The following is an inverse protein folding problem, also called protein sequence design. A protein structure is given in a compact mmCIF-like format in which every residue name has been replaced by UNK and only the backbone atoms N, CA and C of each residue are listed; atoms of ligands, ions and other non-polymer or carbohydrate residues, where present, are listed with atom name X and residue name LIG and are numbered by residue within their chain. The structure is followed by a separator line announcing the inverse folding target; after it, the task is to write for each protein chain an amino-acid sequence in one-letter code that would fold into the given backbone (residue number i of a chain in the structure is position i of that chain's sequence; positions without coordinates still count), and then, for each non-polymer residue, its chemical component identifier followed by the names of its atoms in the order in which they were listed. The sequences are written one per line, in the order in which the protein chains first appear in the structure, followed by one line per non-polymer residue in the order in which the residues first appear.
data_IF_061747563175
#
_entry.id   IF_061747563175
#
_cell.length_a   1.000
_cell.length_b   1.000
_cell.length_c   1.000
_cell.angle_alpha   90.00
_cell.angle_beta   90.00
_cell.angle_gamma   90.00
#
_symmetry.space_group_name_H-M   'P 1'
#
loop_
_entity.id
_entity.type
_entity.pdbx_description
1 polymer ?
#
# COMPACT_ATOMS: atom_id res chain seq x y z
N UNK A 1 25.14 -19.10 -3.46
CA UNK A 1 24.39 -18.72 -2.29
C UNK A 1 23.78 -17.38 -2.24
N UNK A 2 22.35 -17.85 -2.18
CA UNK A 2 21.22 -16.12 -1.67
C UNK A 2 22.35 -15.63 -0.53
N UNK A 3 23.25 -14.37 -0.52
CA UNK A 3 22.94 -14.17 0.39
C UNK A 3 21.45 -13.71 0.86
N UNK A 4 21.10 -14.27 2.30
CA UNK A 4 19.80 -13.71 3.43
C UNK A 4 20.10 -12.33 3.33
N UNK A 5 19.31 -11.31 3.26
CA UNK A 5 18.75 -10.12 3.00
C UNK A 5 19.20 -9.99 4.37
N UNK A 6 20.41 -8.88 4.76
CA UNK A 6 20.41 -8.70 6.42
C UNK A 6 19.41 -8.29 7.05
N UNK A 7 18.90 -8.83 8.19
CA UNK A 7 17.64 -8.80 9.57
C UNK A 7 17.45 -7.45 9.16
N UNK A 8 18.21 -6.30 8.60
CA UNK A 8 17.41 -5.05 8.98
C UNK A 8 17.57 -4.26 7.49
N UNK A 9 17.51 -4.80 6.68
CA UNK A 9 18.21 -3.77 5.53
C UNK A 9 16.40 -3.65 5.40
N UNK A 10 15.21 -3.86 5.47
CA UNK A 10 13.75 -3.12 5.12
C UNK A 10 13.38 -2.46 6.40
N UNK A 11 13.21 -0.77 6.03
CA UNK A 11 13.34 -0.30 7.36
C UNK A 11 12.52 0.92 6.67
N UNK A 12 11.20 0.78 6.13
CA UNK A 12 10.22 1.26 5.71
C UNK A 12 8.86 0.56 5.32
N UNK A 13 7.88 1.07 5.80
CA UNK A 13 6.27 0.44 5.87
C UNK A 13 5.48 1.39 5.47
N UNK A 14 4.90 1.60 4.30
CA UNK A 14 3.43 2.72 4.14
C UNK A 14 2.55 1.45 4.06
N UNK A 15 1.83 1.93 5.89
CA UNK A 15 0.78 0.75 5.88
C UNK A 15 -0.63 0.49 6.08
N UNK A 16 -0.72 2.01 5.62
CA UNK A 16 -2.65 2.29 5.00
C UNK A 16 -1.95 3.77 5.24
N UNK A 17 -3.66 4.48 5.59
CA UNK A 17 -4.89 3.72 5.30
C UNK A 17 -5.17 3.01 3.44
N UNK A 18 -6.27 2.36 3.36
CA UNK A 18 -6.65 2.01 2.29
C UNK A 18 -7.31 3.60 1.61
N UNK A 19 -7.32 4.40 0.46
CA UNK A 19 -8.07 5.64 0.28
C UNK A 19 -7.29 6.48 0.88
N UNK A 20 -6.45 6.46 1.74
CA UNK A 20 -5.38 7.53 2.25
C UNK A 20 -4.48 8.18 1.42
N UNK A 21 -4.21 7.54 0.05
CA UNK A 21 -2.89 8.67 -0.66
C UNK A 21 -1.98 7.66 -0.74
N UNK A 22 -1.70 6.64 -0.19
CA UNK A 22 -0.18 5.32 0.05
C UNK A 22 -0.16 5.38 -1.39
N UNK A 23 -0.67 5.19 -2.58
CA UNK A 23 -0.47 5.13 -4.35
C UNK A 23 -0.11 6.47 -4.50
N UNK A 24 0.14 7.46 -3.90
CA UNK A 24 1.30 8.42 -4.61
C UNK A 24 1.77 8.94 -3.74
N UNK A 25 2.44 8.56 -2.09
CA UNK A 25 3.47 8.49 -1.92
C UNK A 25 4.42 7.40 -2.28
N UNK A 26 4.21 6.64 -2.32
CA UNK A 26 5.14 5.46 -3.33
C UNK A 26 5.57 5.51 -4.48
N UNK A 27 4.57 6.53 -5.19
CA UNK A 27 5.16 6.92 -6.70
C UNK A 27 5.91 7.98 -6.51
N UNK A 28 5.71 8.53 -5.59
CA UNK A 28 6.87 10.23 -5.25
C UNK A 28 8.18 9.48 -4.90
N UNK A 29 7.98 8.62 -3.97
CA UNK A 29 9.17 8.18 -3.11
C UNK A 29 10.16 7.34 -4.02
N UNK A 30 9.18 6.05 -4.64
CA UNK A 30 9.78 5.18 -5.82
C UNK A 30 10.31 5.90 -6.99
N UNK A 31 9.86 7.11 -7.12
CA UNK A 31 10.61 7.78 -8.56
C UNK A 31 12.17 8.13 -7.71
N UNK A 32 12.55 8.28 -6.20
CA UNK A 32 13.72 8.78 -6.34
C UNK A 32 15.25 7.35 -6.51
N UNK A 33 16.51 7.75 -6.51
CA UNK A 33 17.52 6.88 -6.55
C UNK A 33 17.80 6.42 -5.86
N UNK A 34 17.74 7.26 -4.51
CA UNK A 34 17.74 6.61 -2.85
C UNK A 34 17.20 6.07 -1.96
N UNK A 35 15.97 5.65 -2.99
CA UNK A 35 14.78 4.94 -2.25
C UNK A 35 14.10 3.18 -3.20
N UNK A 36 13.84 2.43 -2.69
CA UNK A 36 13.53 0.96 -3.26
C UNK A 36 12.51 0.49 -2.47
N UNK A 37 11.30 0.75 -3.64
CA UNK A 37 10.30 0.33 -2.85
C UNK A 37 9.80 -1.29 -3.83
N UNK A 38 9.33 -2.17 -2.99
CA UNK A 38 8.82 -3.80 -3.75
C UNK A 38 7.73 -3.14 -4.90
N UNK A 39 8.77 -3.68 -6.23
CA UNK A 39 7.91 -3.77 -7.28
C UNK A 39 6.36 -4.40 -7.27
N UNK A 40 5.70 -5.44 -6.25
CA UNK A 40 4.81 -5.74 -6.08
C UNK A 40 4.52 -4.65 -4.47
N UNK A 41 3.56 -3.38 -5.08
CA UNK A 41 3.28 -2.78 -4.06
C UNK A 41 2.88 -2.81 -3.00
N UNK A 42 1.60 -3.95 -3.21
CA UNK A 42 0.60 -4.48 -2.01
C UNK A 42 0.85 -6.20 -1.44
N UNK A 43 2.06 -6.01 -1.02
CA UNK A 43 2.17 -8.32 -1.11
C UNK A 43 1.89 -8.37 0.19
N UNK A 44 0.99 -8.02 1.36
CA UNK A 44 -0.11 -8.18 2.30
C UNK A 44 0.59 -8.67 2.80
N UNK A 45 1.90 -9.28 3.39
CA UNK A 45 2.49 -10.20 3.66
C UNK A 45 2.61 -10.87 5.70
N UNK A 46 2.87 -9.33 6.03
CA UNK A 46 2.55 -9.12 7.57
C UNK A 46 1.27 -9.27 8.13
N UNK A 47 -0.14 -9.09 7.07
CA UNK A 47 -1.07 -9.43 7.23
C UNK A 47 -1.51 -10.91 7.25
N UNK A 48 -1.28 -11.49 8.17
CA UNK A 48 -1.41 -13.27 8.14
C UNK A 48 -2.86 -13.77 8.24
N UNK A 49 -3.67 -12.75 9.15
CA UNK A 49 -4.77 -13.15 9.37
C UNK A 49 -6.24 -12.71 8.34
N UNK A 50 -5.56 -12.42 6.91
CA UNK A 50 -6.05 -12.21 5.36
C UNK A 50 -6.49 -13.85 5.26
N UNK A 51 -7.80 -14.35 5.66
CA UNK A 51 -7.79 -15.63 5.15
C UNK A 51 -8.16 -15.20 2.94
N UNK A 52 -7.43 -15.69 2.53
CA UNK A 52 -7.73 -15.71 1.24
C UNK A 52 -8.72 -16.63 0.46
N UNK A 53 -9.27 -17.64 0.83
CA UNK A 53 -10.21 -18.27 0.80
C UNK A 53 -11.68 -17.91 1.20
N UNK A 54 -11.61 -16.81 2.18
CA UNK A 54 -12.80 -16.04 2.41
C UNK A 54 -13.12 -14.69 1.32
N UNK A 55 -12.42 -14.11 0.25
CA UNK A 55 -12.36 -12.96 -0.11
C UNK A 55 -13.75 -13.88 -1.19
N UNK A 56 -14.44 -12.45 -1.59
CA UNK A 56 -15.66 -12.70 -2.62
C UNK A 56 -15.34 -13.04 -3.67
N UNK A 57 -16.39 -13.41 -4.75
CA UNK A 57 -16.22 -13.27 -5.80
C UNK A 57 -15.95 -12.76 -6.71
N UNK A 58 -16.09 -11.24 -6.74
CA UNK A 58 -15.46 -9.51 -7.33
C UNK A 58 -14.27 -9.51 -6.64
N UNK A 59 -13.51 -9.87 -5.73
CA UNK A 59 -12.36 -9.56 -5.27
C UNK A 59 -11.57 -10.47 -5.81
N UNK A 60 -11.38 -11.90 -5.93
CA UNK A 60 -10.78 -12.62 -6.44
C UNK A 60 -10.96 -12.37 -8.03
N UNK A 61 -12.27 -11.65 -8.30
CA UNK A 61 -11.79 -11.52 -10.19
C UNK A 61 -10.89 -10.33 -10.54
N UNK A 62 -11.25 -9.81 -9.27
CA UNK A 62 -10.07 -8.27 -9.56
C UNK A 62 -8.41 -8.28 -8.95
N UNK A 63 -8.39 -9.42 -8.59
CA UNK A 63 -6.84 -9.91 -7.60
C UNK A 63 -6.52 -11.15 -8.32
N UNK A 64 -5.13 -10.89 -8.43
CA UNK A 64 -4.44 -11.87 -8.64
C UNK A 64 -3.71 -12.71 -7.66
N UNK A 65 -4.24 -13.56 -7.27
CA UNK A 65 -3.93 -14.67 -5.93
C UNK A 65 -3.00 -15.62 -5.91
N UNK A 66 -2.41 -16.55 -7.22
CA UNK A 66 -1.70 -16.72 -7.63
C UNK A 66 -0.76 -16.34 -8.54
N UNK A 67 0.52 -16.42 -7.52
CA UNK A 67 1.76 -15.33 -8.29
C UNK A 67 2.68 -16.08 -8.49
N UNK A 68 2.93 -17.40 -8.96
CA UNK A 68 4.15 -18.41 -9.17
C UNK A 68 4.59 -18.08 -10.35
N UNK A 69 3.62 -17.44 -11.15
CA UNK A 69 4.19 -17.16 -12.66
C UNK A 69 4.96 -15.57 -12.63
N UNK A 70 4.11 -14.63 -11.68
CA UNK A 70 5.08 -13.31 -11.37
C UNK A 70 6.15 -13.82 -10.29
N UNK A 71 6.12 -14.53 -9.57
CA UNK A 71 7.76 -14.63 -9.30
C UNK A 71 8.47 -15.62 -10.50
N UNK A 72 7.71 -16.25 -11.51
CA UNK A 72 9.22 -16.63 -12.53
C UNK A 72 9.74 -15.88 -13.11
N UNK A 73 9.42 -14.56 -12.91
CA UNK A 73 9.90 -13.39 -14.08
C UNK A 73 10.91 -12.88 -13.38
N UNK A 74 11.82 -12.34 -14.18
CA UNK A 74 13.12 -11.55 -13.83
C UNK A 74 13.52 -10.36 -14.78
N UNK A 75 13.33 -9.29 -14.93
CA UNK A 75 12.86 -8.41 -13.23
C UNK A 75 11.43 -8.79 -13.18
N UNK A 76 11.05 -8.39 -11.88
CA UNK A 76 9.86 -8.68 -11.39
C UNK A 76 9.03 -7.50 -11.89
N UNK A 77 7.49 -7.83 -12.49
CA UNK A 77 7.12 -6.39 -13.23
C UNK A 77 6.55 -5.94 -12.01
N UNK A 78 5.99 -4.64 -12.28
CA UNK A 78 5.23 -4.04 -11.59
C UNK A 78 3.80 -4.22 -11.38
N UNK A 79 2.78 -4.35 -10.09
CA UNK A 79 1.65 -5.10 -9.50
C UNK A 79 1.61 -4.52 -8.52
N UNK A 80 0.36 -4.75 -8.69
CA UNK A 80 -0.41 -3.59 -7.48
C UNK A 80 -0.65 -4.13 -6.32
N UNK A 81 -1.45 -5.27 -6.36
CA UNK A 81 -1.74 -6.25 -5.40
C UNK A 81 -0.91 -7.52 -5.05
N UNK A 82 -1.16 -8.53 -3.94
CA UNK A 82 -0.90 -9.65 -3.91
C UNK A 82 -1.13 -10.20 -2.62
N UNK A 83 -1.05 -10.83 -2.55
CA UNK A 83 -0.77 -11.85 -1.24
C UNK A 83 -0.02 -12.95 -1.11
N UNK A 84 1.31 -12.74 -0.87
CA UNK A 84 2.45 -13.30 -0.40
C UNK A 84 2.23 -14.01 1.07
N UNK A 85 2.43 -14.76 0.89
CA UNK A 85 2.57 -16.30 1.97
C UNK A 85 4.28 -16.79 1.92
N UNK A 86 4.59 -17.38 1.09
CA UNK A 86 6.33 -17.37 1.42
C UNK A 86 7.47 -16.75 1.62
N UNK A 87 8.01 -17.05 2.55
CA UNK A 87 9.17 -16.21 3.23
C UNK A 87 10.03 -15.47 1.80
N UNK A 88 10.85 -16.93 0.94
CA UNK A 88 12.11 -16.67 0.42
C UNK A 88 11.26 -15.88 -0.86
N UNK A 89 9.67 -15.45 -1.47
CA UNK A 89 9.30 -14.95 -2.15
C UNK A 89 8.94 -13.50 -1.99
N UNK A 90 8.65 -13.34 -0.74
CA UNK A 90 8.61 -12.41 -0.13
C UNK A 90 9.86 -11.31 0.39
N UNK A 91 11.29 -12.17 0.18
CA UNK A 91 12.13 -11.91 0.44
C UNK A 91 12.93 -11.14 -0.63
N UNK A 92 12.54 -12.20 -1.87
CA UNK A 92 12.88 -11.17 -2.99
C UNK A 92 12.42 -10.51 -3.92
N UNK A 93 11.57 -9.84 -3.61
CA UNK A 93 10.59 -8.78 -3.89
C UNK A 93 11.88 -7.38 -3.63
N UNK A 94 12.89 -7.62 -2.66
CA UNK A 94 13.70 -6.51 -2.30
C UNK A 94 15.61 -7.31 -2.61
N UNK A 95 15.36 -8.07 -3.50
CA UNK A 95 16.76 -8.85 -3.77
C UNK A 95 17.56 -7.65 -4.91
N UNK A 96 16.83 -6.86 -5.92
CA UNK A 96 16.99 -6.03 -6.75
C UNK A 96 17.10 -4.86 -5.76
N UNK A 97 16.92 -4.67 -4.99
CA UNK A 97 17.39 -3.31 -4.08
C UNK A 97 18.84 -2.63 -4.72
N UNK A 98 19.48 -1.16 -4.98
CA UNK A 98 20.31 -0.93 -5.05
C UNK A 98 21.28 -0.67 -4.02
N UNK A 99 22.36 -1.08 -3.68
CA UNK A 99 23.35 -1.02 -2.54
C UNK A 99 23.36 0.51 -1.82
N UNK A 100 23.00 1.84 -2.86
CA UNK A 100 22.70 2.85 -2.75
C UNK A 100 21.61 3.18 -2.06
N UNK A 101 20.48 2.63 -2.28
CA UNK A 101 19.08 2.71 -1.59
C UNK A 101 19.15 2.90 0.06
N UNK A 102 18.65 4.15 0.27
CA UNK A 102 18.55 4.33 2.14
C UNK A 102 17.76 4.15 2.19
N UNK A 103 16.18 3.97 1.69
CA UNK A 103 15.23 3.21 2.10
C UNK A 103 15.06 2.54 1.32
N UNK A 104 14.30 1.21 2.28
CA UNK A 104 13.71 -0.08 1.10
C UNK A 104 12.51 -0.24 2.25
N UNK A 105 11.75 -1.27 1.40
CA UNK A 105 10.75 -1.57 1.88
C UNK A 105 9.44 -1.36 0.98
N UNK A 106 7.83 -1.16 0.90
CA UNK A 106 6.96 -1.99 0.94
C UNK A 106 5.40 -1.33 1.51
N UNK A 107 4.30 -1.14 0.54
CA UNK A 107 3.50 -0.45 0.67
C UNK A 107 2.24 -1.17 0.74
N UNK A 108 1.51 -1.65 2.23
CA UNK A 108 0.85 -2.75 2.29
C UNK A 108 -0.06 -1.60 2.90
N UNK A 109 -1.63 -1.65 2.11
CA UNK A 109 -2.65 -0.61 3.08
C UNK A 109 -3.45 -1.60 3.89
N UNK A 110 -2.92 -2.78 4.02
CA UNK A 110 -4.02 -4.03 4.80
C UNK A 110 -3.08 -4.14 5.92
N UNK A 111 -1.95 -3.88 6.32
CA UNK A 111 -1.36 -3.19 7.71
C UNK A 111 -2.30 -2.67 8.93
N UNK A 112 -2.78 -1.56 8.33
CA UNK A 112 -3.46 -0.56 9.21
C UNK A 112 -4.10 -1.45 10.01
N UNK A 113 -4.74 -2.30 9.04
CA UNK A 113 -6.18 -3.04 9.43
C UNK A 113 -5.68 -4.17 10.39
N UNK A 114 -5.18 -5.03 10.09
CA UNK A 114 -4.70 -6.20 10.52
C UNK A 114 -4.14 -6.09 12.08
N UNK A 115 -4.51 -7.43 12.83
CA UNK A 115 -4.29 -7.07 14.20
C UNK A 115 -3.45 -7.77 14.45
N UNK A 116 -2.76 -8.50 13.78
CA UNK A 116 -1.39 -8.85 13.63
C UNK A 116 0.16 -8.57 13.41
N UNK A 117 -0.37 -7.59 11.85
CA UNK A 117 0.88 -7.27 10.84
C UNK A 117 1.88 -6.59 12.09
N UNK A 118 1.18 -5.58 12.99
CA UNK A 118 2.36 -5.23 13.61
C UNK A 118 3.44 -5.98 14.62
N UNK A 119 3.02 -6.67 15.49
CA UNK A 119 3.74 -7.70 16.13
C UNK A 119 4.55 -8.53 15.48
N UNK A 120 4.17 -9.07 14.04
CA UNK A 120 5.05 -9.90 13.09
C UNK A 120 6.30 -8.94 12.54
N UNK A 121 5.70 -8.00 12.03
CA UNK A 121 6.58 -6.75 11.50
C UNK A 121 7.70 -6.57 12.67
N UNK A 122 7.45 -6.41 13.87
CA UNK A 122 8.49 -5.76 14.81
C UNK A 122 9.18 -6.87 15.04
N UNK A 123 8.87 -8.07 14.94
CA UNK A 123 9.61 -9.34 14.94
C UNK A 123 11.10 -9.42 14.16
N UNK A 124 10.57 -9.35 13.14
CA UNK A 124 11.56 -9.13 11.93
C UNK A 124 12.43 -7.95 11.33
N UNK A 125 11.92 -6.66 11.76
CA UNK A 125 11.84 -5.35 11.45
C UNK A 125 12.19 -4.62 13.09
N UNK A 126 12.82 -4.72 13.78
CA UNK A 126 12.54 -3.93 15.20
C UNK A 126 12.68 -2.58 14.55
N UNK A 127 13.44 -1.71 14.32
CA UNK A 127 13.94 -0.67 13.29
C UNK A 127 12.78 0.11 12.30
N UNK A 128 11.94 -0.84 11.75
CA UNK A 128 11.10 0.02 11.01
C UNK A 128 11.25 0.86 11.08
N UNK A 129 10.73 2.14 10.16
CA UNK A 129 9.93 3.11 10.22
C UNK A 129 8.62 3.15 9.48
N UNK A 130 7.26 3.61 9.88
CA UNK A 130 6.08 2.96 9.90
C UNK A 130 5.45 4.45 9.35
N UNK A 131 5.08 4.82 8.01
CA UNK A 131 4.10 5.90 7.15
C UNK A 131 2.63 5.29 7.78
N UNK A 132 2.10 6.12 8.24
CA UNK A 132 0.24 5.91 8.47
C UNK A 132 0.04 7.34 7.72
N UNK A 133 -0.98 7.10 6.29
CA UNK A 133 -1.54 8.33 5.41
C UNK A 133 -3.03 7.92 5.75
N UNK A 134 -3.45 8.83 6.45
CA UNK A 134 -4.98 9.08 6.60
C UNK A 134 -5.45 10.18 5.98
N UNK A 135 -7.00 9.79 5.97
CA UNK A 135 -7.78 10.98 5.43
C UNK A 135 -9.30 10.90 6.22
N UNK A 136 -9.63 12.30 6.19
CA UNK A 136 -10.86 12.24 6.58
C UNK A 136 -11.74 11.17 6.29
N UNK A 137 -12.06 10.04 7.36
CA UNK A 137 -13.10 9.00 7.35
C UNK A 137 -14.35 8.78 6.26
N UNK A 138 -15.18 9.97 6.12
CA UNK A 138 -15.92 10.16 5.45
C UNK A 138 -15.77 10.52 4.15
N UNK A 139 -14.60 10.75 3.48
CA UNK A 139 -13.97 11.12 2.18
C UNK A 139 -13.07 9.63 2.38
N UNK A 140 -12.94 9.33 2.77
CA UNK A 140 -12.21 7.79 2.26
C UNK A 140 -13.31 6.80 2.62
N UNK A 141 -14.17 6.94 3.12
CA UNK A 141 -15.36 5.98 2.81
C UNK A 141 -15.84 6.13 1.38
N UNK A 142 -16.07 7.80 0.84
CA UNK A 142 -16.81 7.60 -0.21
C UNK A 142 -16.01 7.45 -1.35
N UNK A 143 -14.46 7.51 -0.91
CA UNK A 143 -13.50 7.30 -2.39
C UNK A 143 -13.14 5.78 -2.55
N UNK A 144 -13.44 5.11 -0.97
CA UNK A 144 -13.64 3.54 -1.03
C UNK A 144 -14.69 3.24 -1.78
N UNK A 145 -16.13 3.54 -1.56
CA UNK A 145 -17.39 3.10 -2.74
C UNK A 145 -17.26 3.92 -4.09
N UNK A 146 -17.17 4.88 -4.59
CA UNK A 146 -16.53 5.22 -5.82
C UNK A 146 -15.71 4.24 -6.37
N UNK A 147 -14.30 3.59 -5.79
CA UNK A 147 -13.60 2.39 -6.25
C UNK A 147 -14.42 1.10 -6.61
N UNK A 148 -15.35 0.94 -5.59
CA UNK A 148 -16.20 -0.24 -5.15
C UNK A 148 -17.13 -0.30 -6.69
N UNK A 149 -17.56 1.28 -6.60
CA UNK A 149 -18.85 0.84 -7.89
C UNK A 149 -17.79 0.64 -8.92
N UNK A 150 -16.58 0.68 -9.03
CA UNK A 150 -16.06 1.41 -10.52
C UNK A 150 -15.27 -0.23 -10.77
N UNK A 151 -14.91 -0.84 -10.24
CA UNK A 151 -14.87 -2.03 -10.35
C UNK A 151 -15.45 -3.69 -9.94
N UNK A 152 -17.06 -2.96 -9.80
CA UNK A 152 -17.84 -3.17 -9.83
C UNK A 152 -18.24 -4.49 -8.21
N UNK A 153 -17.52 -4.13 -7.17
CA UNK A 153 -18.27 -4.63 -6.20
C UNK A 153 -19.09 -4.28 -5.18
N UNK A 154 -19.43 -3.24 -6.41
CA UNK A 154 -21.29 -2.66 -5.38
C UNK A 154 -21.94 -2.03 -6.80
N UNK A 155 -23.27 -2.40 -7.00
CA UNK A 155 -23.97 -1.59 -7.14
C UNK A 155 -25.37 -0.71 -7.27
N UNK A 156 -25.07 -0.81 -5.32
CA UNK A 156 -25.97 -0.35 -4.59
C UNK A 156 -25.68 1.25 -4.67
N UNK A 157 -26.89 2.27 -4.55
CA UNK A 157 -26.31 3.27 -4.08
C UNK A 157 -25.53 3.42 -2.42
N UNK A 158 -24.42 4.39 -2.66
CA UNK A 158 -23.88 4.60 -1.32
C UNK A 158 -24.47 3.96 0.35
N UNK A 159 -25.71 4.32 0.89
CA UNK A 159 -26.25 4.12 1.59
C UNK A 159 -26.64 2.76 1.79
N UNK A 160 -27.02 2.42 0.72
CA UNK A 160 -27.46 0.36 0.96
C UNK A 160 -26.21 -0.22 0.71
N UNK A 161 -25.31 0.04 -0.15
CA UNK A 161 -24.29 -0.62 -0.07
C UNK A 161 -23.57 -0.83 1.00
N UNK A 162 -23.34 0.85 2.08
CA UNK A 162 -22.85 0.47 3.50
C UNK A 162 -23.55 -0.40 4.24
N UNK A 163 -24.83 -0.09 4.14
CA UNK A 163 -25.85 -0.94 5.37
C UNK A 163 -26.08 -2.16 5.23
N UNK A 164 -25.84 -3.11 3.57
CA UNK A 164 -25.05 -4.13 3.59
C UNK A 164 -23.84 -4.33 4.04
N UNK A 165 -23.18 -3.80 3.44
CA UNK A 165 -21.35 -3.98 4.32
C UNK A 165 -21.50 -4.15 5.51
N UNK A 166 -22.24 -3.77 6.10
CA UNK A 166 -22.28 -3.43 7.73
C UNK A 166 -22.97 -4.48 8.77
N UNK A 167 -24.11 -5.04 7.14
CA UNK A 167 -24.58 -6.33 7.84
C UNK A 167 -24.18 -7.70 7.58
N UNK A 168 -22.67 -7.33 7.04
CA UNK A 168 -22.22 -9.05 6.19
C UNK A 168 -21.90 -9.85 7.91
N UNK A 169 -22.64 -11.25 7.70
CA UNK A 169 -22.05 -11.87 8.59
C UNK A 169 -20.72 -12.57 8.99
N UNK A 170 -19.63 -12.04 8.06
CA UNK A 170 -18.35 -12.40 8.72
C UNK A 170 -17.66 -11.18 7.83
N UNK A 171 -17.45 -9.93 8.31
CA UNK A 171 -16.66 -8.58 7.53
C UNK A 171 -15.20 -9.49 8.04
N UNK A 172 -15.02 -9.10 6.88
CA UNK A 172 -13.07 -8.93 6.34
C UNK A 172 -12.62 -8.63 5.64
N UNK A 173 -11.31 -8.45 5.40
CA UNK A 173 -10.32 -7.82 4.38
C UNK A 173 -10.25 -8.77 2.89
N UNK A 174 -10.80 -8.00 2.02
CA UNK A 174 -11.40 -9.03 0.97
C UNK A 174 -12.58 -9.59 0.70
N UNK A 175 -13.30 -10.04 1.65
CA UNK A 175 -14.55 -10.76 2.29
C UNK A 175 -15.59 -9.55 1.84
N UNK A 176 -16.07 -8.53 2.71
CA UNK A 176 -16.49 -7.18 2.37
C UNK A 176 -15.53 -6.21 2.31
N UNK A 177 -15.98 -5.30 1.82
CA UNK A 177 -15.63 -3.82 1.81
C UNK A 177 -14.75 -2.57 2.72
N UNK A 178 -15.55 -3.60 3.81
CA UNK A 178 -15.18 -2.64 5.30
C UNK A 178 -15.22 -0.80 5.02
N UNK A 179 -16.28 -0.51 4.69
CA UNK A 179 -16.57 1.03 4.28
C UNK A 179 -16.83 1.48 5.74
N UNK A 180 -16.83 1.31 6.61
CA UNK A 180 -16.88 2.25 7.58
C UNK A 180 -15.60 1.61 8.84
N UNK A 181 -15.57 0.25 8.66
CA UNK A 181 -14.48 -0.14 9.73
C UNK A 181 -13.10 0.20 9.30
N UNK A 182 -12.22 0.06 7.99
CA UNK A 182 -11.51 0.99 8.06
C UNK A 182 -11.53 2.81 7.80
N UNK A 183 -12.13 3.40 8.52
CA UNK A 183 -12.05 4.45 8.28
C UNK A 183 -11.89 4.89 10.13
N UNK A 184 -12.08 3.81 11.23
CA UNK A 184 -12.06 3.65 12.53
C UNK A 184 -10.51 3.38 12.96
N UNK A 185 -9.55 4.48 12.95
CA UNK A 185 -8.69 4.67 12.80
C UNK A 185 -7.73 4.47 14.19
N UNK A 186 -8.48 5.08 15.40
CA UNK A 186 -7.71 4.72 16.50
C UNK A 186 -7.29 3.67 17.16
N UNK A 187 -8.22 2.57 17.09
CA UNK A 187 -7.64 1.15 17.91
C UNK A 187 -6.53 1.00 16.53
N UNK A 188 -6.67 0.91 15.92
CA UNK A 188 -5.81 0.57 14.26
C UNK A 188 -3.98 0.89 14.79
N UNK A 189 -3.93 2.59 14.80
CA UNK A 189 -2.71 3.29 15.31
C UNK A 189 -2.65 2.78 16.47
N UNK A 190 -3.67 2.93 17.78
CA UNK A 190 -3.15 2.23 18.92
C UNK A 190 -2.70 0.98 18.89
N UNK A 191 -2.62 0.00 18.13
CA UNK A 191 -1.95 -1.11 18.13
C UNK A 191 -0.71 -1.20 17.48
N UNK A 192 -0.34 -0.28 16.79
CA UNK A 192 0.97 -0.02 15.74
C UNK A 192 1.80 0.44 16.91
N UNK A 193 1.28 1.58 17.74
CA UNK A 193 2.08 2.37 18.74
C UNK A 193 2.36 1.24 19.94
N UNK A 194 1.67 0.30 20.43
CA UNK A 194 1.99 -0.65 21.17
C UNK A 194 3.62 -1.35 21.41
N UNK A 195 3.40 -1.68 19.60
CA UNK A 195 4.79 -2.44 19.47
C UNK A 195 5.58 -1.42 18.92
N UNK A 196 5.58 -0.32 17.98
CA UNK A 196 6.56 0.97 17.90
C UNK A 196 6.76 2.01 18.69
N UNK A 197 8.01 2.87 19.06
CA UNK A 197 7.87 3.82 19.81
C UNK A 197 7.59 4.87 18.93
N UNK A 198 6.67 6.20 19.25
CA UNK A 198 6.31 7.09 18.46
C UNK A 198 7.03 7.75 17.78
N UNK A 199 8.78 7.56 17.89
CA UNK A 199 9.54 8.10 16.83
C UNK A 199 9.75 7.77 15.74
N UNK A 200 9.37 5.98 15.40
CA UNK A 200 9.75 5.45 14.35
C UNK A 200 7.99 5.42 13.54
N UNK A 201 6.63 6.20 14.14
CA UNK A 201 5.41 6.23 13.76
C UNK A 201 5.50 7.52 13.02
N UNK A 202 5.63 8.12 11.60
CA UNK A 202 4.54 9.44 11.41
C UNK A 202 3.69 9.00 10.83
N UNK A 203 2.54 9.85 10.82
CA UNK A 203 1.08 10.27 10.34
C UNK A 203 1.01 11.09 9.37
N UNK A 204 0.22 11.14 8.09
CA UNK A 204 0.32 12.14 7.28
C UNK A 204 -0.90 12.27 6.68
N UNK A 205 -1.55 13.18 6.55
CA UNK A 205 -2.84 13.40 5.45
C UNK A 205 -3.13 13.58 3.90
N UNK A 206 -3.80 12.86 3.57
CA UNK A 206 -3.92 12.83 2.51
C UNK A 206 -3.47 14.55 1.54
N UNK A 207 -3.42 15.33 2.60
CA UNK A 207 -4.09 16.75 2.19
C UNK A 207 -2.36 17.34 2.22
N UNK A 208 -1.92 16.78 3.26
CA UNK A 208 -0.38 17.12 3.41
C UNK A 208 0.44 17.15 2.26
N UNK A 209 0.21 16.36 1.35
CA UNK A 209 0.69 15.71 0.00
C UNK A 209 0.69 16.12 -1.00
N UNK A 210 -0.06 17.51 -1.00
CA UNK A 210 -0.06 19.09 -1.41
C UNK A 210 0.55 19.95 -1.50
N UNK A 211 1.33 19.55 -0.12
CA UNK A 211 2.29 20.62 0.67
C UNK A 211 3.77 20.52 0.42
N UNK A 212 4.40 20.83 -0.28
CA UNK A 212 5.97 20.87 -0.08
C UNK A 212 6.85 20.80 1.17
N UNK A 213 6.17 21.67 1.98
CA UNK A 213 7.11 21.58 3.46
C UNK A 213 6.59 19.97 4.29
N UNK A 214 5.40 19.82 4.32
CA UNK A 214 5.42 18.23 4.91
C UNK A 214 5.36 17.27 4.04
N UNK A 215 6.36 17.68 2.44
CA UNK A 215 6.50 16.50 2.00
C UNK A 215 8.41 16.36 2.45
N UNK A 216 8.37 17.65 2.33
CA UNK A 216 10.05 17.74 2.96
C UNK A 216 10.40 17.28 4.40
N UNK A 217 9.56 17.49 5.46
CA UNK A 217 9.06 17.00 6.71
C UNK A 217 9.10 15.39 6.65
N UNK A 218 8.74 14.73 5.71
CA UNK A 218 8.63 13.43 5.55
C UNK A 218 10.15 12.54 5.18
N UNK A 219 10.85 13.40 4.26
CA UNK A 219 12.01 13.02 3.68
C UNK A 219 13.11 13.31 4.56
N UNK A 220 12.94 14.13 5.79
CA UNK A 220 14.21 14.29 6.43
C UNK A 220 13.44 13.22 8.00
N UNK A 221 12.88 12.93 7.93
CA UNK A 221 11.69 12.05 9.27
C UNK A 221 12.98 10.63 8.64
N UNK A 222 12.68 10.36 6.76
CA UNK A 222 13.10 9.43 6.48
C UNK A 222 14.84 9.15 5.97
N UNK A 223 15.11 10.13 6.54
CA UNK A 223 17.17 10.18 6.27
C UNK A 223 16.98 10.56 5.16
N UNK A 224 16.56 11.15 4.22
CA UNK A 224 16.30 11.89 2.58
C UNK A 224 16.82 12.98 2.63
N UNK A 225 18.21 13.32 1.36
CA UNK A 225 17.97 14.74 1.44
C UNK A 225 16.94 15.48 0.91
N UNK A 226 16.52 16.33 0.77
CA UNK A 226 15.53 17.40 0.37
C UNK A 226 16.42 17.55 -0.73
N UNK A 227 15.87 17.04 -2.21
CA UNK A 227 16.18 17.67 -3.34
C UNK A 227 15.83 18.63 -3.84
N UNK A 228 15.92 20.06 -3.65
CA UNK A 228 15.48 21.32 -4.70
C UNK A 228 14.75 20.78 -5.98
N UNK A 229 13.12 20.47 -6.67
CA UNK A 229 13.36 20.72 -7.27
C UNK A 229 13.97 22.08 -8.27
N UNK A 230 15.03 22.16 -9.04
CA UNK A 230 15.79 22.45 -9.82
C UNK A 230 15.02 23.22 -11.36
N UNK A 231 14.53 24.44 -11.19
CA UNK A 231 13.06 25.42 -11.88
C UNK A 231 13.25 24.82 -13.41
N UNK A 232 13.67 23.63 -14.02
CA UNK A 232 13.55 23.14 -15.63
C UNK A 232 12.19 22.49 -15.73
N UNK A 233 10.71 22.31 -15.23
CA UNK A 233 10.06 21.68 -15.85
C UNK A 233 8.98 22.96 -16.12
N UNK A 234 9.46 24.32 -16.77
CA UNK A 234 8.79 25.48 -17.50
C UNK A 234 9.16 25.39 -18.46
N UNK A 235 9.90 24.76 -19.61
CA UNK A 235 9.39 24.61 -21.09
C UNK A 235 9.52 23.51 -21.75
N UNK A 236 8.23 23.37 -22.14
CA UNK A 236 8.25 21.97 -23.04
C UNK A 236 8.76 20.42 -23.23
N UNK A 237 7.87 19.76 -22.47
CA UNK A 237 6.84 18.81 -23.54
C UNK A 237 5.50 18.67 -23.57
N UNK A 238 4.86 18.67 -24.09
CA UNK A 238 4.17 18.18 -24.43
C UNK A 238 4.06 16.79 -24.75
N UNK A 239 4.14 15.74 -24.02
CA UNK A 239 3.44 14.66 -23.62
C UNK A 239 2.61 14.57 -24.13
N UNK A 240 2.09 13.96 -25.51
CA UNK A 240 0.80 13.11 -25.77
C UNK A 240 0.35 12.42 -24.41
N UNK A 241 -0.78 12.55 -24.38
CA UNK A 241 -1.45 11.62 -23.57
C UNK A 241 -1.51 10.16 -24.52
N UNK A 242 -0.66 9.44 -24.69
CA UNK A 242 -1.31 8.19 -25.15
C UNK A 242 -1.53 7.37 -23.72
N UNK A 243 -2.32 6.41 -23.91
CA UNK A 243 -3.16 5.88 -22.93
C UNK A 243 -1.94 4.51 -22.42
N UNK A 244 -2.56 3.84 -21.58
CA UNK A 244 -1.76 2.66 -21.05
C UNK A 244 -0.76 2.98 -19.59
N UNK A 245 -1.14 3.06 -18.52
CA UNK A 245 -1.18 2.40 -17.71
C UNK A 245 -1.53 1.75 -17.01
N UNK A 246 -1.55 -0.21 -17.63
CA UNK A 246 -2.25 -1.44 -16.78
C UNK A 246 -3.74 -1.52 -16.48
N UNK A 247 -3.85 -2.02 -17.87
CA UNK A 247 -4.91 -2.36 -17.95
C UNK A 247 -5.07 -4.22 -17.50
N UNK A 248 -3.85 -4.00 -16.53
CA UNK A 248 -3.90 -5.75 -16.47
C UNK A 248 -4.97 -5.62 -15.18
N UNK A 249 -5.97 -6.90 -15.45
CA UNK A 249 -7.71 -6.72 -15.17
C UNK A 249 -8.27 -6.05 -15.78
N UNK A 250 -8.40 -5.27 -17.02
CA UNK A 250 -9.36 -4.51 -17.25
C UNK A 250 -9.37 -4.89 -19.00
N UNK A 251 -9.84 -6.02 -19.02
CA UNK A 251 -10.50 -6.06 -20.45
C UNK A 251 -11.27 -7.02 -20.07
N UNK A 252 -12.50 -6.45 -19.82
CA UNK A 252 -13.66 -7.17 -20.90
C UNK A 252 -14.96 -6.16 -20.53
N UNK A 253 -15.72 -6.01 -21.54
CA UNK A 253 -16.75 -5.14 -21.00
C UNK A 253 -16.92 -3.28 -21.64
N UNK A 254 -16.45 -3.27 -22.61
CA UNK A 254 -17.15 -2.17 -23.53
C UNK A 254 -18.54 -2.82 -24.44
N UNK A 255 -19.32 -2.45 -24.38
CA UNK A 255 -21.07 -3.11 -24.41
C UNK A 255 -22.26 -2.35 -23.50
#
# INVERSE_FOLDING_TARGET
MKEMIEKDKLNFFVIGAAKGGTTTVFERLNAREDVYLSPLKEPNYYSSDIDTSKFSPEFRANTRLDLSEYFSTSPLPTLQIGFVRDAGEYASLFEPAPRTAKLIGECSTSYLWSSVAPSLLKADHPSARILIMLRNPIDRLFSHYMMARKYGFTKLPLREAVEKDLAHPTPGWGASELFVELGMYSEQINRWRAEFPDSSIKIMLTEDLRSPEKWNDLLEWCGLPIIEENSKLGQSTKLERKGDANTAGLARFEG
#
